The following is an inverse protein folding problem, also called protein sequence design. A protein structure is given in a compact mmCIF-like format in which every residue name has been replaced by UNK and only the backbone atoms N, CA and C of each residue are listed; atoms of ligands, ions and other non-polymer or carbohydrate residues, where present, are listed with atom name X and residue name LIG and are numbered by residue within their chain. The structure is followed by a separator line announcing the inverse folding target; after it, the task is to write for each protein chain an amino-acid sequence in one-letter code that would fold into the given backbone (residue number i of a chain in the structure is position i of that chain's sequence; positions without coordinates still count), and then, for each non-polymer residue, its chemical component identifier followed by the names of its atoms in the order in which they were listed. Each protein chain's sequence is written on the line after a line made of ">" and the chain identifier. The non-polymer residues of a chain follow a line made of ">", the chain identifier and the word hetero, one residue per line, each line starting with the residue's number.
data_IF_516167244138
#
_entry.id   IF_516167244138
#
_cell.length_a   1.000
_cell.length_b   1.000
_cell.length_c   1.000
_cell.angle_alpha   90.00
_cell.angle_beta   90.00
_cell.angle_gamma   90.00
#
_symmetry.space_group_name_H-M   'P 1'
#
loop_
_entity.id
_entity.type
_entity.pdbx_description
1 polymer ?
#
# COMPACT_ATOMS: atom_id res chain seq x y z
N UNK A 1 12.89 10.65 5.60
CA UNK A 1 13.37 9.45 5.30
C UNK A 1 12.55 8.63 6.59
N UNK A 2 12.81 7.46 6.29
CA UNK A 2 12.01 6.34 6.98
C UNK A 2 13.48 5.32 7.34
N UNK A 3 13.32 4.91 7.94
CA UNK A 3 14.40 3.57 8.65
C UNK A 3 14.09 2.12 8.53
N UNK A 4 14.65 1.76 7.08
CA UNK A 4 14.14 0.60 6.82
C UNK A 4 15.75 -0.68 6.90
N UNK A 5 15.31 -1.35 8.15
CA UNK A 5 16.63 -2.27 8.22
C UNK A 5 17.99 -1.89 8.86
N UNK A 6 17.50 -0.52 9.32
CA UNK A 6 18.80 -0.06 9.88
C UNK A 6 19.22 1.41 8.93
N UNK A 7 18.91 1.07 7.58
CA UNK A 7 19.29 1.87 7.04
C UNK A 7 17.88 3.50 6.66
N UNK A 8 18.69 4.66 6.06
CA UNK A 8 17.65 5.67 6.09
C UNK A 8 17.27 5.72 4.70
N UNK A 9 16.17 5.03 4.30
CA UNK A 9 15.35 5.71 2.97
C UNK A 9 15.13 6.79 2.95
N UNK A 10 15.66 7.02 2.00
CA UNK A 10 15.09 8.88 1.51
C UNK A 10 13.95 8.63 0.62
N UNK A 11 12.89 9.73 1.25
CA UNK A 11 11.33 9.42 0.43
C UNK A 11 10.82 11.46 0.05
N UNK A 12 12.14 12.39 0.18
CA UNK A 12 12.23 13.27 -0.13
C UNK A 12 11.83 13.51 -2.04
N UNK A 13 12.25 12.08 -2.92
CA UNK A 13 12.17 11.94 -4.17
C UNK A 13 11.39 11.09 -3.87
N UNK A 14 9.93 11.19 -4.80
CA UNK A 14 8.73 10.49 -4.97
C UNK A 14 9.36 9.00 -5.27
N UNK A 15 8.91 7.48 -4.62
CA UNK A 15 8.91 6.41 -4.57
C UNK A 15 8.01 5.44 -5.58
N UNK A 16 8.42 4.52 -5.89
CA UNK A 16 7.19 3.90 -6.16
C UNK A 16 7.26 2.10 -6.03
N UNK A 17 6.12 2.01 -5.06
CA UNK A 17 5.92 0.58 -4.82
C UNK A 17 4.84 0.16 -5.35
N UNK A 18 5.61 -1.33 -5.95
CA UNK A 18 5.10 -2.28 -7.02
C UNK A 18 4.43 -3.09 -6.00
N UNK A 19 2.68 -3.44 -6.42
CA UNK A 19 2.07 -4.53 -5.40
C UNK A 19 2.53 -5.96 -6.00
N UNK A 20 2.70 -7.25 -5.56
CA UNK A 20 2.84 -8.67 -5.97
C UNK A 20 1.99 -9.20 -5.03
N UNK A 21 0.70 -9.65 -5.38
CA UNK A 21 -0.13 -10.48 -5.30
C UNK A 21 -0.18 -11.60 -5.07
N UNK A 22 -0.04 -12.16 -3.99
CA UNK A 22 0.34 -14.03 -3.51
C UNK A 22 -1.20 -14.46 -4.27
N UNK A 23 -2.76 -13.93 -4.01
CA UNK A 23 -3.47 -14.84 -4.03
C UNK A 23 -3.83 -15.89 -5.26
N UNK A 24 -4.67 -17.00 -5.05
CA UNK A 24 -5.12 -18.14 -6.31
C UNK A 24 -5.36 -16.97 -7.63
N UNK A 25 -6.07 -16.35 -7.17
CA UNK A 25 -7.20 -15.06 -8.50
C UNK A 25 -5.92 -14.38 -9.29
N UNK A 26 -4.50 -14.49 -8.72
CA UNK A 26 -3.90 -13.52 -9.61
C UNK A 26 -2.57 -14.48 -10.39
N UNK A 27 -2.73 -15.80 -10.05
CA UNK A 27 -2.15 -16.75 -10.88
C UNK A 27 -2.91 -17.56 -11.26
N UNK A 28 -3.33 -18.36 -12.37
CA UNK A 28 -4.11 -19.52 -12.76
C UNK A 28 -3.83 -20.66 -12.30
N UNK A 29 -4.50 -21.42 -11.65
CA UNK A 29 -4.58 -22.54 -11.14
C UNK A 29 -3.82 -23.70 -11.70
N UNK A 30 -2.75 -23.60 -11.48
CA UNK A 30 -1.18 -24.10 -11.76
C UNK A 30 -0.70 -25.03 -10.82
N UNK A 31 0.08 -26.10 -10.69
CA UNK A 31 1.51 -26.74 -9.80
C UNK A 31 2.36 -25.07 -9.11
N UNK A 32 2.20 -25.91 -7.77
CA UNK A 32 3.19 -24.57 -6.84
C UNK A 32 4.26 -23.78 -7.56
N UNK A 33 4.93 -24.78 -8.54
CA UNK A 33 6.12 -23.90 -9.57
C UNK A 33 5.59 -23.24 -10.42
N UNK A 34 4.92 -23.54 -11.32
CA UNK A 34 4.09 -22.55 -11.83
C UNK A 34 3.95 -21.13 -11.06
N UNK A 35 3.29 -21.22 -9.62
CA UNK A 35 3.41 -20.04 -8.91
C UNK A 35 4.36 -19.31 -8.79
N UNK A 36 5.62 -20.19 -8.40
CA UNK A 36 6.78 -19.52 -7.95
C UNK A 36 7.62 -18.85 -8.77
N UNK A 37 7.29 -19.50 -10.21
CA UNK A 37 7.89 -18.82 -11.60
C UNK A 37 7.51 -17.28 -12.37
N UNK A 38 5.65 -17.08 -11.50
CA UNK A 38 5.42 -16.15 -12.10
C UNK A 38 5.42 -15.05 -11.05
N UNK A 39 5.62 -15.79 -9.82
CA UNK A 39 6.50 -14.61 -8.44
C UNK A 39 7.80 -13.83 -8.95
N UNK A 40 8.30 -14.65 -9.59
CA UNK A 40 9.78 -14.75 -9.67
C UNK A 40 10.00 -13.51 -10.99
N UNK A 41 8.97 -14.00 -12.30
CA UNK A 41 9.36 -13.19 -12.99
C UNK A 41 8.47 -11.54 -12.87
N UNK A 42 7.14 -11.40 -12.10
CA UNK A 42 6.69 -10.67 -11.45
C UNK A 42 8.06 -9.53 -10.46
N UNK A 43 8.36 -10.37 -9.69
CA UNK A 43 8.99 -9.95 -9.00
C UNK A 43 10.43 -8.86 -9.66
N UNK A 44 11.29 -9.53 -10.70
CA UNK A 44 11.84 -9.44 -11.94
C UNK A 44 12.12 -7.62 -12.69
N UNK A 45 10.34 -8.20 -13.01
CA UNK A 45 10.16 -7.07 -14.21
C UNK A 45 9.86 -5.68 -12.79
N UNK A 46 9.50 -5.65 -11.76
CA UNK A 46 8.70 -4.45 -11.37
C UNK A 46 10.48 -3.95 -10.78
N UNK A 47 11.39 -4.91 -10.34
CA UNK A 47 12.59 -4.24 -10.51
C UNK A 47 13.29 -3.35 -11.40
N UNK A 48 13.41 -4.33 -12.71
CA UNK A 48 13.77 -3.69 -13.84
C UNK A 48 13.22 -2.36 -14.22
N UNK A 49 11.48 -2.79 -14.22
CA UNK A 49 11.10 -0.91 -14.32
C UNK A 49 10.99 -0.32 -13.09
N UNK A 50 11.79 -0.37 -11.93
CA UNK A 50 12.39 1.16 -11.51
C UNK A 50 11.58 0.75 -9.96
N UNK A 51 10.85 -0.04 -9.35
CA UNK A 51 10.35 -0.20 -8.26
C UNK A 51 11.69 -0.20 -6.87
N UNK A 52 11.15 0.72 -5.90
CA UNK A 52 12.04 1.10 -5.48
C UNK A 52 11.70 0.32 -3.78
N UNK A 53 10.35 -0.32 -4.19
CA UNK A 53 9.66 -1.15 -2.95
C UNK A 53 8.54 -1.93 -3.70
N UNK A 54 8.92 -3.19 -3.25
CA UNK A 54 7.84 -4.10 -3.12
C UNK A 54 6.74 -4.27 -2.03
N UNK A 55 5.74 -4.28 -2.30
CA UNK A 55 4.15 -4.51 -1.35
C UNK A 55 3.69 -6.27 -1.31
N UNK A 56 3.92 -6.99 -0.67
CA UNK A 56 3.03 -8.20 -0.81
C UNK A 56 2.18 -8.61 -0.39
N UNK A 57 1.20 -9.26 -0.72
CA UNK A 57 0.30 -9.08 -0.25
C UNK A 57 -0.23 -10.56 -0.58
N UNK A 58 -0.61 -11.21 0.75
CA UNK A 58 -1.86 -13.10 0.61
C UNK A 58 -3.51 -12.76 0.52
N UNK A 59 -3.75 -11.35 1.35
CA UNK A 59 -5.08 -11.40 1.21
C UNK A 59 -5.23 -10.48 0.81
N UNK A 60 -6.60 -10.51 -0.18
CA UNK A 60 -7.03 -10.23 -1.08
C UNK A 60 -8.64 -8.77 -0.03
N UNK A 61 -8.63 -7.82 -0.06
CA UNK A 61 -9.32 -6.92 0.44
C UNK A 61 -10.31 -6.39 -0.43
N UNK A 62 -10.38 -6.92 -2.16
CA UNK A 62 -11.77 -6.30 -2.89
C UNK A 62 -12.79 -6.69 -1.99
N UNK A 63 -13.82 -6.07 -2.58
CA UNK A 63 -15.10 -6.28 -2.61
C UNK A 63 -15.61 -7.43 -3.01
N UNK A 64 -16.62 -8.57 -2.02
CA UNK A 64 -16.50 -10.01 -2.44
C UNK A 64 -15.65 -10.71 -2.58
N UNK A 65 -14.23 -10.69 -2.18
CA UNK A 65 -12.90 -11.34 -1.63
C UNK A 65 -13.25 -12.21 -0.32
N UNK A 66 -13.20 -13.35 -0.10
CA UNK A 66 -13.30 -14.30 1.40
C UNK A 66 -11.71 -13.85 1.97
N UNK A 67 -12.20 -13.71 3.28
CA UNK A 67 -11.17 -13.31 4.31
C UNK A 67 -10.62 -14.56 4.30
N UNK A 68 -9.19 -14.86 4.61
CA UNK A 68 -8.36 -16.01 4.60
C UNK A 68 -8.09 -16.19 6.38
N UNK A 69 -7.72 -17.52 6.60
CA UNK A 69 -6.97 -17.68 8.00
C UNK A 69 -5.77 -17.23 8.22
N UNK A 70 -5.43 -16.91 9.20
CA UNK A 70 -3.85 -16.29 9.65
C UNK A 70 -3.02 -17.32 9.26
N UNK A 71 -3.23 -18.45 9.46
CA UNK A 71 -2.36 -20.00 9.17
C UNK A 71 -2.47 -19.99 7.79
N UNK A 72 -3.25 -19.66 6.91
CA UNK A 72 -3.42 -19.10 5.64
C UNK A 72 -2.57 -18.61 5.01
N UNK A 73 -3.13 -17.23 5.29
CA UNK A 73 -1.83 -15.97 4.80
C UNK A 73 -0.32 -16.23 5.37
N UNK A 74 -0.22 -16.66 6.17
CA UNK A 74 1.28 -17.34 6.82
C UNK A 74 1.98 -17.56 5.66
N UNK A 75 1.21 -19.25 5.47
CA UNK A 75 1.74 -20.03 4.61
C UNK A 75 2.13 -19.42 3.12
N UNK A 76 1.30 -18.66 2.41
CA UNK A 76 1.04 -18.12 1.34
C UNK A 76 2.61 -16.86 1.75
N UNK A 77 2.97 -15.96 2.34
CA UNK A 77 3.34 -15.34 2.35
C UNK A 77 4.63 -15.99 2.71
N UNK A 78 4.75 -17.03 3.44
CA UNK A 78 5.96 -17.74 3.31
C UNK A 78 7.07 -18.30 2.22
N UNK A 79 6.02 -19.10 1.24
CA UNK A 79 5.99 -19.04 0.20
C UNK A 79 6.40 -18.08 -0.84
N UNK A 80 5.76 -17.23 -0.85
CA UNK A 80 6.28 -15.90 -1.97
C UNK A 80 7.03 -15.18 -1.46
N UNK A 81 7.74 -14.48 -0.38
CA UNK A 81 8.14 -13.94 0.68
C UNK A 81 9.97 -14.65 -0.16
N UNK A 82 9.99 -15.79 0.51
CA UNK A 82 11.16 -17.08 -0.03
C UNK A 82 11.74 -16.43 -1.85
N UNK A 83 10.64 -16.54 -2.75
CA UNK A 83 10.84 -15.95 -3.94
C UNK A 83 11.24 -15.34 -4.15
N UNK A 84 10.41 -13.91 -3.17
CA UNK A 84 11.05 -12.40 -3.82
C UNK A 84 11.98 -11.80 -3.61
N UNK A 85 12.40 -12.38 -2.14
CA UNK A 85 14.31 -12.61 -1.35
C UNK A 85 15.30 -13.14 -1.80
N UNK A 86 14.70 -14.32 -2.83
CA UNK A 86 15.78 -14.73 -3.55
C UNK A 86 15.33 -14.35 -4.69
N UNK A 87 14.81 -13.89 -5.53
CA UNK A 87 15.21 -12.79 -6.54
C UNK A 87 15.55 -11.54 -6.47
N UNK A 88 15.19 -10.44 -5.83
CA UNK A 88 15.59 -9.29 -5.15
C UNK A 88 16.05 -8.91 -3.83
N UNK A 89 17.03 -9.20 -3.60
CA UNK A 89 17.52 -9.41 -2.36
C UNK A 89 18.04 -8.00 -1.55
N UNK A 90 17.95 -7.10 -2.20
CA UNK A 90 18.35 -6.11 -1.24
C UNK A 90 17.31 -4.62 -1.69
N UNK A 91 15.98 -5.29 -2.67
CA UNK A 91 14.53 -5.03 -2.35
C UNK A 91 14.28 -4.63 -0.89
N UNK A 92 13.71 -3.20 -0.60
CA UNK A 92 12.94 -2.34 -0.03
C UNK A 92 11.25 -3.21 0.42
N UNK A 93 11.40 -4.62 1.28
CA UNK A 93 10.23 -5.06 1.52
C UNK A 93 8.75 -4.86 1.73
N UNK A 94 7.95 -4.13 2.03
CA UNK A 94 6.56 -4.51 2.54
C UNK A 94 6.08 -5.35 2.53
N UNK A 95 5.11 -5.42 3.05
CA UNK A 95 4.03 -6.77 3.43
C UNK A 95 2.53 -6.34 3.97
N UNK A 96 1.56 -6.23 3.02
CA UNK A 96 0.67 -5.79 3.13
C UNK A 96 -0.50 -7.01 4.22
N UNK A 97 -0.84 -6.34 5.48
CA UNK A 97 -1.19 -7.02 6.28
C UNK A 97 -1.83 -6.64 7.60
N UNK A 98 -3.13 -6.37 7.70
CA UNK A 98 -3.97 -6.30 8.93
C UNK A 98 -3.76 -6.92 10.46
N UNK A 99 -2.55 -8.21 10.32
CA UNK A 99 -2.79 -9.02 11.57
C UNK A 99 -1.22 -9.01 12.25
N UNK A 100 -1.30 -8.67 13.07
CA UNK A 100 -0.28 -8.42 14.23
C UNK A 100 1.18 -9.65 14.24
N UNK A 101 0.33 -10.96 14.09
CA UNK A 101 1.45 -12.17 13.98
C UNK A 101 1.58 -12.42 12.71
N UNK A 102 0.97 -12.22 11.53
CA UNK A 102 1.65 -12.27 9.83
C UNK A 102 2.78 -10.97 9.96
N UNK A 103 2.43 -9.73 10.44
CA UNK A 103 3.60 -8.57 10.66
C UNK A 103 4.81 -9.42 11.15
N UNK A 104 4.56 -9.72 12.47
CA UNK A 104 5.73 -9.87 13.19
C UNK A 104 6.15 -11.21 12.50
N UNK A 105 5.78 -12.44 12.11
CA UNK A 105 6.64 -13.25 11.25
C UNK A 105 7.15 -12.96 10.18
N UNK A 106 6.67 -12.25 9.21
CA UNK A 106 7.40 -11.61 8.27
C UNK A 106 8.40 -10.90 8.18
N UNK A 107 8.71 -10.01 9.10
CA UNK A 107 9.33 -9.49 9.67
C UNK A 107 10.94 -10.30 10.34
N UNK A 108 10.38 -11.25 10.93
CA UNK A 108 11.39 -11.45 11.85
C UNK A 108 11.86 -13.18 10.89
N UNK A 109 11.30 -13.50 9.96
CA UNK A 109 11.30 -14.49 9.43
C UNK A 109 12.35 -14.10 8.01
N UNK A 110 11.77 -12.89 7.36
CA UNK A 110 11.77 -12.78 6.05
C UNK A 110 12.66 -11.29 6.14
N UNK A 111 13.00 -10.62 7.23
CA UNK A 111 13.61 -9.25 7.26
C UNK A 111 12.60 -8.14 6.37
N UNK A 112 11.49 -8.31 6.42
CA UNK A 112 10.85 -7.18 5.99
C UNK A 112 10.68 -6.22 6.51
N UNK A 113 10.85 -4.66 5.78
CA UNK A 113 11.24 -4.03 6.35
C UNK A 113 9.67 -2.98 6.77
N UNK A 114 8.99 -3.05 5.85
CA UNK A 114 7.59 -2.11 6.35
C UNK A 114 6.56 -2.61 6.94
N UNK A 115 5.45 -2.37 7.19
CA UNK A 115 4.16 -2.88 7.44
C UNK A 115 3.07 -2.28 7.13
N UNK A 116 2.00 -2.53 6.01
CA UNK A 116 1.08 -1.93 5.10
C UNK A 116 0.07 -2.76 5.59
N UNK A 117 -0.62 -1.88 6.53
CA UNK A 117 -1.93 -1.80 7.17
C UNK A 117 -2.92 -1.35 6.66
N UNK A 118 -3.94 -1.64 5.75
CA UNK A 118 -5.12 -1.13 5.30
C UNK A 118 -6.15 -0.82 6.04
N UNK A 119 -6.59 -1.38 7.30
CA UNK A 119 -7.11 -1.18 8.46
C UNK A 119 -6.66 -0.04 9.47
N UNK A 120 -5.45 0.38 9.15
CA UNK A 120 -4.94 1.12 9.88
C UNK A 120 -4.95 0.72 11.47
N UNK A 121 -4.87 -0.94 12.05
CA UNK A 121 -4.80 -0.73 13.51
C UNK A 121 -6.52 -1.34 13.90
N UNK A 122 -7.09 -1.08 12.87
CA UNK A 122 -8.42 -1.48 13.43
C UNK A 122 -9.29 -2.77 13.72
N UNK A 123 -8.69 -3.74 12.41
CA UNK A 123 -8.82 -5.12 13.06
C UNK A 123 -8.16 -5.82 13.73
N UNK A 124 -7.01 -5.20 13.77
CA UNK A 124 -5.93 -6.13 15.24
C UNK A 124 -5.42 -5.51 16.07
N UNK A 125 -6.05 -5.38 17.69
CA UNK A 125 -5.70 -4.37 18.06
C UNK A 125 -4.56 -4.48 19.01
N UNK A 126 -3.78 -5.53 18.49
CA UNK A 126 -2.22 -5.88 19.04
C UNK A 126 -1.43 -5.23 17.86
N UNK A 127 -1.75 -4.76 16.52
CA UNK A 127 -1.29 -4.38 15.61
C UNK A 127 -0.38 -3.02 16.06
N UNK A 128 -0.69 -2.09 16.36
CA UNK A 128 0.30 -0.84 17.04
C UNK A 128 1.56 -1.34 18.10
N UNK A 129 0.75 -2.30 19.26
CA UNK A 129 2.47 -2.55 19.66
C UNK A 129 3.17 -3.78 19.06
N UNK A 130 2.78 -4.36 18.36
CA UNK A 130 3.56 -5.24 16.96
C UNK A 130 4.54 -4.42 16.43
N UNK A 131 4.04 -3.23 15.73
CA UNK A 131 5.09 -2.80 15.43
C UNK A 131 5.95 -1.77 16.09
N UNK A 132 5.81 -1.28 16.85
CA UNK A 132 6.36 -0.96 17.75
C UNK A 132 7.74 -1.45 18.71
N UNK A 133 6.97 -2.81 18.73
CA UNK A 133 7.89 -3.87 19.10
C UNK A 133 9.43 -3.99 18.26
N UNK A 134 8.79 -4.34 16.52
CA UNK A 134 9.84 -4.32 15.59
C UNK A 134 10.40 -3.41 15.59
N UNK A 135 10.16 -2.26 15.49
CA UNK A 135 10.75 -0.69 15.14
C UNK A 135 11.03 -0.85 13.74
N UNK A 136 9.48 -1.25 13.05
CA UNK A 136 9.94 -0.78 11.57
C UNK A 136 8.81 0.03 10.72
N UNK A 137 8.87 0.86 10.17
CA UNK A 137 7.92 1.79 9.55
C UNK A 137 6.43 1.34 9.42
N UNK A 138 5.83 2.02 9.34
CA UNK A 138 3.98 1.46 9.75
C UNK A 138 3.34 2.34 8.70
N UNK A 139 2.66 1.79 7.54
CA UNK A 139 1.70 2.40 6.75
C UNK A 139 0.53 2.53 7.38
N UNK A 140 0.26 3.85 7.96
CA UNK A 140 -1.07 4.11 8.39
C UNK A 140 -2.08 4.88 7.41
N UNK A 141 -2.73 3.23 7.17
CA UNK A 141 -4.38 3.51 6.00
C UNK A 141 -5.64 4.09 7.00
N UNK A 142 -6.50 4.98 6.37
CA UNK A 142 -7.61 4.94 6.72
C UNK A 142 -8.49 4.33 6.01
N UNK A 143 -9.71 3.52 6.74
CA UNK A 143 -10.11 2.51 6.35
C UNK A 143 -11.84 2.86 6.95
N UNK A 144 -12.72 2.97 6.29
CA UNK A 144 -13.80 3.44 7.02
C UNK A 144 -14.86 1.74 6.71
N UNK A 145 -15.07 1.06 7.40
CA UNK A 145 -16.31 0.08 7.46
C UNK A 145 -15.87 -1.19 7.67
N UNK A 146 -16.17 -2.15 7.34
CA UNK A 146 -15.68 -3.75 7.22
C UNK A 146 -15.22 -3.98 6.18
N UNK A 147 -13.92 -4.05 5.32
CA UNK A 147 -13.63 -4.24 3.98
C UNK A 147 -14.33 -5.93 3.13
N UNK A 148 -14.23 -6.64 4.03
CA UNK A 148 -14.87 -8.00 3.93
C UNK A 148 -16.72 -7.93 4.07
N UNK A 149 -17.04 -7.34 4.39
CA UNK A 149 -18.52 -7.26 4.52
C UNK A 149 -19.12 -6.83 3.07
N UNK A 150 -20.25 -7.63 3.03
CA UNK A 150 -21.24 -7.43 1.52
C UNK A 150 -21.95 -5.99 1.69
N UNK A 151 -22.14 -5.22 2.59
CA UNK A 151 -22.70 -4.61 2.68
C UNK A 151 -21.36 -3.27 3.05
N UNK A 152 -20.83 -2.47 1.76
CA UNK A 152 -19.89 -1.63 2.27
C UNK A 152 -20.69 -0.37 3.05
N UNK A 153 -20.40 -0.25 4.10
CA UNK A 153 -20.90 1.16 4.68
C UNK A 153 -19.80 2.40 4.22
N UNK A 154 -20.87 3.05 3.63
CA UNK A 154 -20.38 4.27 3.07
C UNK A 154 -20.44 5.48 4.19
N UNK A 155 -18.78 6.19 4.09
CA UNK A 155 -18.60 6.94 5.27
C UNK A 155 -19.80 8.13 4.86
N UNK A 156 -20.72 8.65 6.13
CA UNK A 156 -21.59 9.84 5.80
C UNK A 156 -20.82 11.02 6.06
N UNK A 157 -21.30 12.52 5.70
CA UNK A 157 -20.80 13.34 6.62
C UNK A 157 -19.53 14.16 5.51
N UNK A 158 -18.40 14.59 6.47
CA UNK A 158 -17.66 15.31 5.37
C UNK A 158 -15.95 14.77 6.00
N UNK A 159 -15.89 14.22 4.43
CA UNK A 159 -14.70 12.77 4.45
C UNK A 159 -13.44 13.10 4.74
N UNK A 160 -13.30 14.47 4.55
CA UNK A 160 -11.58 15.08 5.02
C UNK A 160 -11.79 15.52 6.38
N UNK A 161 -13.01 15.67 6.95
CA UNK A 161 -12.79 16.07 8.76
C UNK A 161 -12.35 14.80 9.37
N UNK A 162 -13.34 13.51 8.62
CA UNK A 162 -13.13 12.34 9.03
C UNK A 162 -12.16 11.87 9.17
N UNK A 163 -11.09 11.37 7.80
CA UNK A 163 -10.20 11.39 7.44
C UNK A 163 -8.79 11.80 8.44
N UNK A 164 -8.98 13.05 8.53
CA UNK A 164 -7.54 13.66 9.32
C UNK A 164 -8.17 13.50 10.96
N UNK A 165 -8.96 13.74 11.30
CA UNK A 165 -9.45 13.43 12.92
C UNK A 165 -9.00 11.49 13.26
N UNK A 166 -9.29 11.08 12.43
CA UNK A 166 -8.87 9.69 12.34
C UNK A 166 -7.26 9.45 12.41
N UNK A 167 -6.67 9.60 11.25
CA UNK A 167 -5.49 9.65 11.39
C UNK A 167 -4.32 10.43 12.56
N UNK A 168 -4.97 11.27 12.82
CA UNK A 168 -4.49 12.21 14.06
C UNK A 168 -4.49 11.66 15.21
N UNK A 169 -5.65 10.76 15.32
CA UNK A 169 -5.93 9.85 17.03
C UNK A 169 -5.31 8.66 16.86
N UNK A 170 -4.77 8.49 15.51
CA UNK A 170 -3.56 7.01 15.48
C UNK A 170 -2.46 7.25 15.31
N UNK A 171 -2.24 8.29 15.26
CA UNK A 171 -0.54 9.08 14.93
C UNK A 171 -0.17 9.14 15.94
N UNK A 172 -1.14 10.10 16.85
CA UNK A 172 -0.75 9.83 18.59
C UNK A 172 -0.62 8.59 19.26
N UNK A 173 -1.56 7.64 18.47
CA UNK A 173 -1.67 6.35 19.81
C UNK A 173 -0.34 6.09 19.47
N UNK A 174 0.67 5.91 17.83
CA UNK A 174 1.39 4.83 17.36
C UNK A 174 3.00 5.82 17.83
N UNK A 175 2.33 7.55 18.06
CA UNK A 175 3.86 7.73 18.55
C UNK A 175 4.32 7.74 20.42
N UNK A 176 2.80 7.68 20.98
CA UNK A 176 2.84 7.12 22.45
C UNK A 176 3.35 6.24 22.62
N UNK A 177 3.38 4.74 22.07
CA UNK A 177 3.87 3.30 21.68
C UNK A 177 5.56 3.68 21.44
N UNK A 178 5.54 4.59 20.83
CA UNK A 178 7.36 4.72 20.01
C UNK A 178 7.55 3.97 18.91
N UNK A 179 6.71 4.08 18.15
CA UNK A 179 6.55 4.36 16.71
C UNK A 179 6.86 5.26 15.89
N UNK A 180 8.49 5.23 15.19
CA UNK A 180 9.46 6.58 14.60
C UNK A 180 8.57 7.04 13.71
N UNK A 181 8.56 5.83 12.36
CA UNK A 181 8.81 5.78 11.19
C UNK A 181 6.97 5.67 10.77
N UNK A 182 5.99 6.85 10.20
CA UNK A 182 4.94 6.61 10.03
C UNK A 182 4.74 7.18 8.52
N UNK A 183 3.85 6.03 7.57
CA UNK A 183 3.71 6.90 6.40
C UNK A 183 2.17 6.44 6.68
N UNK A 184 1.73 7.77 6.03
CA UNK A 184 0.02 8.00 5.66
C UNK A 184 -0.28 7.44 4.53
N UNK A 185 -1.59 6.59 4.50
CA UNK A 185 -2.37 6.49 3.40
C UNK A 185 -4.05 6.95 3.60
N UNK A 186 -4.45 7.85 2.62
CA UNK A 186 -5.98 8.28 2.97
C UNK A 186 -6.70 7.19 2.72
N UNK A 187 -6.36 6.05 2.45
CA UNK A 187 -7.26 4.65 1.72
C UNK A 187 -8.39 5.42 0.77
N UNK A 188 -7.84 5.78 -0.22
CA UNK A 188 -8.68 5.70 -1.88
C UNK A 188 -9.49 3.99 -1.84
N UNK A 189 -10.71 4.44 -2.10
CA UNK A 189 -11.55 3.26 -2.00
C UNK A 189 -11.83 2.41 -0.88
N UNK A 190 -11.93 2.68 0.10
CA UNK A 190 -11.64 1.88 1.57
C UNK A 190 -12.85 2.53 1.98
N UNK A 191 -14.16 2.01 1.50
CA UNK A 191 -15.48 3.18 2.55
C UNK A 191 -15.58 4.45 2.03
N UNK A 192 -15.36 4.46 1.15
CA UNK A 192 -15.28 6.32 0.87
C UNK A 192 -16.30 5.86 -1.18
N UNK A 193 -17.19 6.88 -1.28
CA UNK A 193 -18.09 6.68 -2.47
C UNK A 193 -17.03 7.79 -3.71
N UNK A 194 -17.66 7.66 -4.76
CA UNK A 194 -16.54 8.37 -6.06
C UNK A 194 -16.36 9.62 -5.49
N UNK A 195 -17.53 10.26 -5.24
CA UNK A 195 -17.14 11.59 -4.48
C UNK A 195 -16.60 12.19 -3.83
N UNK A 196 -16.24 11.46 -2.92
CA UNK A 196 -15.00 11.34 -1.55
C UNK A 196 -13.88 10.98 -1.58
N UNK A 197 -13.49 10.07 -3.12
CA UNK A 197 -12.12 10.12 -2.84
C UNK A 197 -11.99 10.85 -3.80
N UNK A 198 -12.89 11.67 -4.74
CA UNK A 198 -12.20 12.78 -5.58
C UNK A 198 -11.78 14.26 -4.80
N UNK A 199 -12.79 14.08 -3.75
CA UNK A 199 -12.27 15.22 -2.46
C UNK A 199 -11.24 15.11 -1.82
N UNK A 200 -10.93 13.79 -1.35
CA UNK A 200 -9.95 13.45 -0.98
C UNK A 200 -8.21 13.80 -2.00
N UNK A 201 -8.40 13.27 -3.25
CA UNK A 201 -7.78 13.68 -4.30
C UNK A 201 -7.17 15.63 -4.04
N UNK A 202 -8.52 16.01 -4.43
CA UNK A 202 -7.75 17.46 -4.43
C UNK A 202 -7.33 17.98 -2.97
N UNK A 203 -7.39 17.52 -1.80
CA UNK A 203 -6.96 17.82 -0.64
C UNK A 203 -5.58 16.99 -0.41
N UNK A 204 -5.10 16.27 -0.84
CA UNK A 204 -3.91 15.44 -0.80
C UNK A 204 -2.41 16.85 0.04
N UNK A 205 -2.51 18.07 -1.00
CA UNK A 205 -1.78 19.15 -0.05
C UNK A 205 -1.89 18.90 1.32
N UNK A 206 -3.01 19.23 1.75
CA UNK A 206 -3.54 19.47 3.30
C UNK A 206 -2.93 18.67 4.28
N UNK A 207 -2.58 17.45 3.63
CA UNK A 207 -1.76 15.99 4.41
C UNK A 207 -0.47 16.41 5.30
N UNK A 208 0.31 18.09 4.50
CA UNK A 208 1.81 18.18 4.60
C UNK A 208 1.20 18.46 6.28
N UNK A 209 0.49 18.93 6.63
CA UNK A 209 0.23 19.20 8.03
C UNK A 209 0.34 18.27 9.15
N UNK A 210 0.60 17.04 8.82
CA UNK A 210 0.98 15.77 9.63
C UNK A 210 2.51 15.91 9.40
N UNK A 211 2.85 16.51 8.55
CA UNK A 211 4.69 16.26 9.03
C UNK A 211 5.39 14.81 8.53
N UNK A 212 4.36 14.18 8.04
CA UNK A 212 4.37 12.83 8.13
C UNK A 212 4.72 12.34 5.98
N UNK A 213 5.16 11.90 5.87
CA UNK A 213 5.14 10.91 4.40
C UNK A 213 4.05 10.11 3.92
N UNK A 214 3.21 10.99 2.65
CA UNK A 214 2.46 10.38 1.87
C UNK A 214 2.23 9.36 0.99
N UNK A 215 1.61 8.11 0.78
CA UNK A 215 1.47 7.18 0.67
C UNK A 215 0.15 7.44 -0.52
N UNK A 216 0.13 7.06 -1.75
CA UNK A 216 -0.96 6.70 -2.36
C UNK A 216 -1.13 5.36 -2.94
N UNK A 217 -2.55 4.71 -3.23
CA UNK A 217 -2.67 3.48 -3.97
C UNK A 217 -4.26 3.83 -4.43
N UNK A 218 -3.87 4.41 -6.02
CA UNK A 218 -5.24 4.71 -6.63
C UNK A 218 -4.85 3.72 -8.30
N UNK A 219 -4.09 3.11 -8.17
CA UNK A 219 -3.73 2.04 -9.19
C UNK A 219 -5.21 1.23 -9.73
N UNK A 220 -6.14 1.51 -10.69
CA UNK A 220 -6.91 0.60 -11.48
C UNK A 220 -7.86 0.56 -10.63
N UNK A 221 -8.12 1.57 -9.15
CA UNK A 221 -9.42 1.60 -8.10
C UNK A 221 -10.78 2.02 -8.98
N UNK A 222 -11.82 1.80 -8.42
CA UNK A 222 -12.92 2.31 -8.76
C UNK A 222 -12.99 3.17 -9.14
N UNK A 223 -12.62 4.29 -8.43
CA UNK A 223 -12.70 5.42 -9.07
C UNK A 223 -12.30 6.27 -10.51
N UNK A 224 -11.01 5.38 -10.71
CA UNK A 224 -10.73 5.41 -12.01
C UNK A 224 -11.83 5.10 -13.37
N UNK A 225 -11.85 4.03 -13.30
CA UNK A 225 -12.65 3.00 -14.33
C UNK A 225 -13.61 3.43 -14.55
N UNK A 226 -14.85 3.99 -13.15
CA UNK A 226 -15.88 4.48 -13.77
C UNK A 226 -16.13 5.78 -14.03
N UNK A 227 -15.36 6.59 -13.45
CA UNK A 227 -15.12 7.92 -14.19
C UNK A 227 -15.07 8.04 -15.61
N UNK A 228 -14.68 6.99 -16.29
CA UNK A 228 -14.07 6.56 -17.04
C UNK A 228 -14.83 5.99 -18.57
N UNK A 229 -15.57 5.37 -17.38
CA UNK A 229 -16.97 4.18 -18.33
C UNK A 229 -15.75 3.24 -18.92
N UNK A 230 -14.78 2.85 -18.74
CA UNK A 230 -14.31 1.95 -18.71
C UNK A 230 -14.36 0.84 -17.38
N UNK A 231 -13.02 -0.39 -17.90
CA UNK A 231 -12.52 -1.49 -17.02
C UNK A 231 -11.74 -1.42 -16.35
N UNK A 232 -11.31 -1.99 -14.95
CA UNK A 232 -9.88 -1.69 -14.35
C UNK A 232 -8.70 -2.23 -15.24
N UNK A 233 -8.51 -3.26 -16.30
CA UNK A 233 -8.13 -3.40 -17.39
C UNK A 233 -7.47 -2.34 -18.08
N UNK A 234 -8.53 -1.53 -18.29
CA UNK A 234 -8.02 -0.25 -19.48
C UNK A 234 -7.88 1.11 -18.38
N UNK A 235 -8.21 0.27 -17.19
CA UNK A 235 -7.92 1.96 -16.62
C UNK A 235 -6.17 2.80 -16.19
N UNK A 236 -5.20 1.80 -17.10
CA UNK A 236 -3.36 2.62 -17.01
C UNK A 236 -4.11 4.07 -17.29
N UNK A 237 -4.71 4.69 -18.39
CA UNK A 237 -4.33 6.03 -18.84
C UNK A 237 -4.87 7.04 -17.18
N UNK A 238 -5.87 6.64 -16.95
CA UNK A 238 -6.27 7.13 -16.02
C UNK A 238 -5.74 6.56 -14.74
N UNK A 239 -5.36 5.80 -14.22
CA UNK A 239 -4.23 5.85 -13.44
C UNK A 239 -2.94 6.70 -13.15
N UNK A 240 -2.27 6.29 -14.28
CA UNK A 240 -1.09 7.55 -14.82
C UNK A 240 -1.35 9.07 -14.95
N UNK A 241 -2.61 9.75 -14.71
CA UNK A 241 -3.27 11.05 -15.12
C UNK A 241 -3.13 11.14 -13.65
N UNK A 242 -4.05 10.23 -12.76
CA UNK A 242 -4.03 11.00 -11.21
C UNK A 242 -2.89 10.66 -10.68
N UNK A 243 -1.78 9.33 -10.27
CA UNK A 243 -0.29 9.56 -10.05
C UNK A 243 0.34 10.74 -10.22
N UNK A 244 0.04 11.15 -11.73
CA UNK A 244 0.50 12.93 -12.10
C UNK A 244 0.03 13.53 -10.48
N UNK A 245 -1.13 13.77 -10.97
CA UNK A 245 -1.78 14.71 -9.98
C UNK A 245 -1.22 14.90 -8.39
N UNK A 246 -1.49 13.02 -8.13
CA UNK A 246 -0.62 12.80 -6.44
C UNK A 246 0.60 13.64 -6.52
N UNK A 247 1.61 13.40 -7.65
CA UNK A 247 2.80 13.65 -7.78
C UNK A 247 3.05 15.16 -7.50
N UNK A 248 2.54 15.98 -8.21
CA UNK A 248 2.18 17.22 -7.88
C UNK A 248 2.09 17.76 -6.70
N UNK A 249 1.27 17.26 -5.83
CA UNK A 249 0.79 17.69 -4.40
C UNK A 249 1.38 17.12 -3.72
N UNK A 250 2.79 16.63 -3.90
CA UNK A 250 3.94 16.62 -2.91
C UNK A 250 3.49 14.54 -2.51
N UNK A 251 2.58 13.41 -2.96
CA UNK A 251 2.54 12.28 -2.62
C UNK A 251 3.88 12.11 -2.48
N UNK A 252 4.90 11.42 -1.51
CA UNK A 252 6.01 10.74 -1.47
C UNK A 252 6.13 9.11 -2.24
N UNK A 253 5.10 8.32 -2.10
CA UNK A 253 4.78 7.38 -2.45
C UNK A 253 3.59 6.86 -3.17
N UNK A 254 3.80 6.37 -4.53
CA UNK A 254 2.80 5.70 -5.24
C UNK A 254 3.08 4.16 -4.81
N UNK A 255 2.04 3.66 -4.56
CA UNK A 255 1.29 2.06 -4.94
C UNK A 255 0.67 1.13 -5.67
N UNK A 256 1.39 0.62 -6.77
CA UNK A 256 0.78 0.93 -7.94
C UNK A 256 1.10 -1.07 -8.70
N UNK A 257 0.42 -1.40 -9.78
CA UNK A 257 0.20 -2.22 -10.55
C UNK A 257 1.63 -2.09 -11.43
N UNK A 258 1.45 -1.18 -12.20
CA UNK A 258 1.95 -1.02 -13.15
C UNK A 258 3.48 -0.03 -12.98
N UNK A 259 4.54 -0.59 -12.50
CA UNK A 259 5.75 0.62 -12.53
C UNK A 259 6.03 0.87 -13.47
N UNK A 260 6.34 0.42 -14.32
CA UNK A 260 7.11 1.42 -15.68
C UNK A 260 5.97 2.98 -15.88
N UNK A 261 4.89 2.33 -16.03
CA UNK A 261 4.11 4.62 -16.34
C UNK A 261 4.50 5.44 -14.92
N UNK A 262 4.28 4.36 -13.77
CA UNK A 262 4.35 5.08 -12.44
C UNK A 262 5.90 6.03 -12.85
N UNK A 263 6.54 4.87 -12.82
CA UNK A 263 8.12 5.22 -13.25
C UNK A 263 8.18 6.86 -14.25
N UNK A 264 7.64 6.54 -15.39
CA UNK A 264 7.82 7.59 -16.60
C UNK A 264 6.95 8.69 -15.98
N UNK A 265 6.04 8.74 -14.82
CA UNK A 265 5.11 9.95 -14.34
C UNK A 265 6.27 10.91 -13.24
N UNK A 266 6.70 10.02 -12.82
CA UNK A 266 8.09 10.80 -11.17
C UNK A 266 8.97 11.13 -12.13
N UNK A 267 9.49 10.63 -13.04
CA UNK A 267 10.58 11.53 -13.91
C UNK A 267 10.11 12.77 -14.51
N UNK A 268 8.93 12.92 -15.22
CA UNK A 268 8.19 14.11 -15.93
C UNK A 268 7.95 14.98 -14.70
N UNK A 269 7.57 14.58 -13.56
CA UNK A 269 7.46 15.60 -12.53
C UNK A 269 8.31 15.97 -11.81
N UNK A 270 9.37 15.03 -11.90
CA UNK A 270 11.18 15.45 -11.36
C UNK A 270 11.59 16.33 -12.40
N UNK A 271 11.58 16.30 -13.53
CA UNK A 271 12.11 17.34 -14.46
C UNK A 271 11.40 18.43 -14.81
N UNK A 272 10.03 18.68 -14.58
CA UNK A 272 9.30 19.97 -14.24
C UNK A 272 9.45 20.62 -13.19
N UNK A 273 9.82 19.62 -12.04
CA UNK A 273 10.46 20.74 -10.65
C UNK A 273 11.51 21.39 -10.56
N UNK A 274 12.63 20.71 -11.68
CA UNK A 274 13.97 21.13 -11.78
C UNK A 274 14.13 22.11 -12.79
N UNK A 275 13.27 22.63 -13.72
CA UNK A 275 13.31 23.72 -14.95
C UNK A 275 12.93 24.96 -14.45
#
# INVERSE_FOLDING_TARGET
>A
MVNVGGRLFDLSEPQVMGIVNLTPDSFHAGSRVQTEAAIAERTLQMQTEGASILDVGACSTRPGSHEISAEEEMARLRDGLTVVRREAPDMVLSVDTYRADVARMCVEEFGVHIINDISGGQMDARMFRTVASLRVPYILTHLHGNPFSDKQEQLEGDVLNHVFISLAERINCLRDMGVADIILDPGFGLGKTQRQNFALMRALPDFREFGLPLLVGISRKRMVWQTLHTTPAEALNGTTVLNTMALMAGVNILRVHDVAPAMEAVRLVKALREA
#
